data_IF_893005427411
#
_entry.id   IF_893005427411
#
_cell.length_a   1.000
_cell.length_b   1.000
_cell.length_c   1.000
_cell.angle_alpha   90.00
_cell.angle_beta   90.00
_cell.angle_gamma   90.00
#
_symmetry.space_group_name_H-M   'P 1'
#
loop_
_entity.id
_entity.type
_entity.pdbx_description
1 polymer ?
#
# COMPACT_ATOMS: atom_id res chain seq x y z
N UNK A 1 -1.44 6.99 2.49
CA UNK A 1 -3.28 6.70 3.07
C UNK A 1 -3.88 8.15 3.03
N UNK A 2 -5.12 8.36 2.71
CA UNK A 2 -6.16 8.69 2.92
C UNK A 2 -6.24 8.80 4.09
N UNK A 3 -7.79 8.99 4.96
CA UNK A 3 -8.50 8.36 6.04
C UNK A 3 -7.96 6.97 6.88
N UNK A 4 -7.35 7.33 8.51
CA UNK A 4 -7.51 8.22 9.09
C UNK A 4 -6.33 9.41 8.87
N UNK A 5 -5.30 9.01 8.12
CA UNK A 5 -4.19 9.90 8.15
C UNK A 5 -3.67 11.16 7.72
N UNK A 6 -4.70 11.73 6.28
CA UNK A 6 -4.79 12.53 5.58
C UNK A 6 -4.40 13.84 6.23
N UNK A 7 -4.50 14.51 7.23
CA UNK A 7 -5.04 15.72 7.58
C UNK A 7 -3.31 15.41 8.43
N UNK A 8 -3.01 14.19 9.40
CA UNK A 8 -1.29 14.58 9.74
C UNK A 8 -0.32 14.34 9.21
N UNK A 9 -0.80 13.33 7.85
CA UNK A 9 0.47 13.22 6.68
C UNK A 9 0.31 14.76 6.09
N UNK A 10 -0.87 15.88 5.77
CA UNK A 10 -0.58 17.09 5.25
C UNK A 10 -0.08 17.64 6.23
N UNK A 11 0.16 18.07 7.47
CA UNK A 11 0.46 18.65 8.41
C UNK A 11 2.21 18.67 8.88
N UNK A 12 2.72 17.37 8.34
CA UNK A 12 4.01 16.78 8.36
C UNK A 12 5.17 17.41 6.97
N UNK A 13 4.00 17.50 6.01
CA UNK A 13 4.85 17.61 4.83
C UNK A 13 5.64 18.90 4.39
N UNK A 14 6.79 19.09 4.36
CA UNK A 14 7.43 20.12 3.91
C UNK A 14 6.62 21.11 2.27
N UNK A 15 7.45 22.15 2.49
CA UNK A 15 7.18 22.71 0.62
C UNK A 15 7.87 21.67 -0.08
N UNK A 16 6.81 21.66 -0.87
CA UNK A 16 6.72 20.95 -2.41
C UNK A 16 7.10 19.22 -2.35
N UNK A 17 6.42 18.86 -1.01
CA UNK A 17 6.52 17.53 -0.63
C UNK A 17 5.32 16.74 -1.66
N UNK A 18 5.29 15.19 -1.96
CA UNK A 18 4.10 14.71 -2.44
C UNK A 18 3.62 13.59 -0.92
N UNK A 19 2.31 13.56 -1.46
CA UNK A 19 1.69 12.62 -0.54
C UNK A 19 1.11 11.64 -1.73
N UNK A 20 1.18 10.08 -1.44
CA UNK A 20 1.26 9.14 -2.06
C UNK A 20 0.01 7.97 -1.64
N UNK A 21 -1.61 8.09 -2.52
CA UNK A 21 -2.71 7.55 -1.88
C UNK A 21 -3.04 6.28 -2.11
N UNK A 22 -2.31 4.99 -1.65
CA UNK A 22 -3.00 3.68 -2.10
C UNK A 22 -4.32 3.06 -1.57
N UNK A 23 -4.79 3.78 -0.71
CA UNK A 23 -5.70 3.28 0.64
C UNK A 23 -6.59 4.25 1.04
N UNK A 24 -8.09 4.52 1.44
CA UNK A 24 -8.80 4.95 2.11
C UNK A 24 -9.99 4.33 2.85
N UNK A 25 -10.52 4.60 4.04
CA UNK A 25 -11.64 4.16 5.08
C UNK A 25 -12.78 4.97 4.64
N UNK A 26 -12.47 6.32 5.19
CA UNK A 26 -13.35 7.32 4.55
C UNK A 26 -13.19 7.71 2.87
N UNK A 27 -14.49 7.87 1.97
CA UNK A 27 -14.27 7.89 0.86
C UNK A 27 -13.58 9.28 0.23
N UNK A 28 -14.67 10.04 1.35
CA UNK A 28 -14.15 11.69 1.72
C UNK A 28 -13.18 12.44 2.61
N UNK A 29 -12.76 13.29 2.25
CA UNK A 29 -11.58 13.85 3.50
C UNK A 29 -11.61 15.30 3.06
N UNK A 30 -11.78 16.53 4.22
CA UNK A 30 -11.59 17.69 4.29
C UNK A 30 -10.37 17.87 3.11
N UNK A 31 -10.31 18.83 2.66
CA UNK A 31 -9.03 19.10 1.57
C UNK A 31 -9.02 21.16 2.18
N UNK A 32 -7.81 21.40 2.46
CA UNK A 32 -7.77 22.57 2.80
C UNK A 32 -6.74 22.79 1.75
N UNK A 33 -6.98 23.51 0.71
CA UNK A 33 -6.86 24.16 -0.76
C UNK A 33 -5.40 25.10 -0.45
N UNK A 34 -5.49 25.93 0.98
CA UNK A 34 -4.54 26.90 1.20
C UNK A 34 -2.70 26.04 1.70
N UNK A 35 -3.35 25.55 2.49
CA UNK A 35 -1.80 24.41 2.79
C UNK A 35 -1.19 23.90 1.78
N UNK A 36 -2.21 23.06 0.52
CA UNK A 36 -1.84 22.66 -0.80
C UNK A 36 -1.18 23.28 -1.52
N UNK A 37 -1.88 24.50 -2.03
CA UNK A 37 -0.92 25.29 -3.00
C UNK A 37 0.22 26.27 -2.50
N UNK A 38 0.21 26.56 -1.22
CA UNK A 38 1.35 27.56 -0.34
C UNK A 38 2.42 26.56 0.13
N UNK A 39 2.25 25.39 0.67
CA UNK A 39 2.97 24.01 0.60
C UNK A 39 3.46 23.53 -1.03
N UNK A 40 3.12 24.00 -2.03
CA UNK A 40 3.23 23.36 -3.66
C UNK A 40 3.30 22.13 -3.02
N UNK A 41 2.36 21.25 -2.66
CA UNK A 41 2.10 19.97 -2.28
C UNK A 41 1.93 19.27 -4.14
N UNK A 42 2.25 17.75 -3.93
CA UNK A 42 1.50 17.03 -4.85
C UNK A 42 1.17 15.59 -4.35
N UNK A 43 -0.10 15.82 -4.38
CA UNK A 43 -1.09 14.83 -4.64
C UNK A 43 -1.34 13.40 -5.72
N UNK A 44 -0.48 12.38 -5.33
CA UNK A 44 -0.49 11.04 -6.18
C UNK A 44 -1.58 9.97 -5.87
N UNK A 45 -2.44 9.74 -6.75
CA UNK A 45 -3.21 8.77 -6.50
C UNK A 45 -3.04 7.38 -6.94
N UNK A 46 -3.17 6.13 -6.37
CA UNK A 46 -2.11 4.87 -7.37
C UNK A 46 -3.61 3.96 -7.16
N UNK A 47 -3.61 3.24 -8.31
CA UNK A 47 -4.66 2.69 -8.81
C UNK A 47 -4.39 1.04 -9.58
N UNK A 48 -4.12 0.40 -9.32
CA UNK A 48 -3.35 -0.96 -9.32
C UNK A 48 -4.76 -1.65 -10.21
N UNK A 49 -5.65 -1.43 -9.75
CA UNK A 49 -6.92 -2.59 -10.44
C UNK A 49 -6.96 -1.63 -12.23
N UNK A 50 -6.05 -0.88 -12.46
CA UNK A 50 -6.00 -0.40 -13.55
C UNK A 50 -5.01 -0.91 -14.47
N UNK A 51 -4.04 -1.59 -13.40
CA UNK A 51 -2.73 -1.99 -15.11
C UNK A 51 -2.76 -2.76 -15.39
N UNK A 52 -2.66 -2.90 -16.46
CA UNK A 52 -2.72 -4.42 -16.97
C UNK A 52 -1.15 -5.27 -16.72
N UNK A 53 -1.35 -6.92 -17.89
CA UNK A 53 -0.43 -7.14 -17.42
C UNK A 53 0.74 -6.98 -17.83
N UNK A 54 0.86 -5.90 -19.15
CA UNK A 54 2.19 -6.00 -19.67
C UNK A 54 2.63 -4.47 -18.47
N UNK A 55 1.71 -3.89 -18.03
CA UNK A 55 2.26 -2.86 -16.99
C UNK A 55 3.01 -3.03 -15.88
N UNK A 56 2.05 -4.44 -15.78
CA UNK A 56 2.52 -4.70 -14.32
C UNK A 56 4.40 -5.62 -14.44
N UNK A 57 4.00 -6.40 -15.42
CA UNK A 57 5.57 -7.48 -15.91
C UNK A 57 6.35 -6.30 -15.80
N UNK A 58 6.09 -4.91 -16.40
CA UNK A 58 7.48 -3.74 -16.68
C UNK A 58 7.51 -3.32 -15.08
N UNK A 59 6.80 -3.02 -14.23
CA UNK A 59 6.82 -2.90 -12.91
C UNK A 59 7.66 -4.24 -11.93
N UNK A 60 7.40 -5.14 -12.43
CA UNK A 60 7.81 -6.47 -11.86
C UNK A 60 9.37 -6.47 -11.87
N UNK A 61 9.55 -6.42 -13.61
CA UNK A 61 10.83 -6.35 -14.43
C UNK A 61 12.22 -5.00 -13.54
N UNK A 62 11.16 -4.32 -13.10
CA UNK A 62 12.03 -3.13 -12.94
C UNK A 62 13.20 -3.33 -11.02
N UNK A 63 11.50 -4.18 -10.72
CA UNK A 63 11.78 -3.83 -9.12
C UNK A 63 12.46 -5.68 -8.66
N UNK A 64 13.18 -6.66 -9.72
CA UNK A 64 13.47 -7.40 -9.88
C UNK A 64 14.85 -7.59 -9.61
N UNK A 65 15.63 -6.61 -9.74
CA UNK A 65 17.37 -6.56 -9.57
C UNK A 65 17.44 -6.29 -8.01
N UNK A 66 16.46 -5.38 -7.90
CA UNK A 66 16.50 -5.23 -6.60
C UNK A 66 16.22 -6.12 -4.97
N UNK A 67 15.17 -7.21 -5.21
CA UNK A 67 15.16 -8.44 -4.49
C UNK A 67 16.93 -9.29 -4.99
N UNK A 68 17.01 -9.45 -5.60
CA UNK A 68 18.21 -10.43 -6.34
C UNK A 68 19.48 -9.63 -5.47
N UNK A 69 19.54 -8.58 -5.50
CA UNK A 69 20.94 -8.25 -4.55
C UNK A 69 20.63 -7.40 -3.67
N UNK A 70 19.35 -7.78 -2.90
CA UNK A 70 18.92 -7.49 -1.06
C UNK A 70 18.66 -6.62 -0.81
N UNK A 71 18.88 -5.10 -1.64
CA UNK A 71 18.67 -4.22 -1.73
C UNK A 71 16.60 -4.05 -1.61
N UNK A 72 15.80 -4.76 -1.78
CA UNK A 72 14.25 -4.90 -1.63
C UNK A 72 14.39 -6.62 -0.68
N UNK A 73 13.61 -6.07 -0.06
CA UNK A 73 13.95 -7.67 1.01
C UNK A 73 12.16 -7.81 0.88
N UNK A 74 11.42 -9.08 0.96
CA UNK A 74 10.22 -9.29 0.68
C UNK A 74 9.94 -9.41 2.38
N UNK A 75 8.14 -8.85 2.21
CA UNK A 75 7.56 -8.99 3.70
C UNK A 75 7.61 -10.30 4.72
N UNK A 76 8.63 -10.90 5.39
CA UNK A 76 8.84 -12.47 6.16
C UNK A 76 7.48 -12.90 6.06
N UNK A 77 7.27 -14.20 5.75
CA UNK A 77 5.84 -15.19 5.92
C UNK A 77 6.49 -16.05 7.22
N UNK A 78 5.80 -16.38 7.97
CA UNK A 78 5.98 -16.66 9.29
C UNK A 78 5.01 -17.89 9.47
N UNK A 79 5.05 -19.05 9.65
CA UNK A 79 4.89 -20.38 9.80
C UNK A 79 3.78 -19.83 10.09
N UNK A 80 2.56 -19.62 11.38
CA UNK A 80 1.74 -19.43 12.26
C UNK A 80 0.77 -18.90 11.01
N UNK A 81 1.36 -17.96 10.04
CA UNK A 81 0.50 -17.12 8.93
C UNK A 81 0.46 -17.77 7.81
N UNK A 82 0.79 -18.93 7.66
CA UNK A 82 0.48 -19.79 6.37
C UNK A 82 -0.51 -21.10 6.50
N UNK A 83 -1.13 -20.85 5.97
CA UNK A 83 -2.73 -21.61 6.30
C UNK A 83 -3.06 -22.47 4.48
N UNK A 84 -2.94 -23.89 4.84
CA UNK A 84 -3.59 -24.93 3.55
C UNK A 84 -4.68 -23.89 3.24
N UNK A 85 -5.02 -24.91 1.83
CA UNK A 85 -6.26 -24.60 0.64
C UNK A 85 -7.44 -24.25 1.96
N UNK A 86 -7.81 -25.69 2.49
CA UNK A 86 -8.79 -26.05 3.28
C UNK A 86 -9.42 -25.13 4.31
N UNK A 87 -8.25 -24.25 4.62
CA UNK A 87 -8.27 -23.19 5.76
C UNK A 87 -8.63 -21.93 5.34
N UNK A 88 -8.88 -21.37 4.14
CA UNK A 88 -8.98 -20.51 3.55
C UNK A 88 -9.49 -19.73 4.34
N UNK A 89 -10.88 -19.84 4.53
CA UNK A 89 -11.64 -19.23 5.33
C UNK A 89 -11.25 -18.46 6.57
N UNK A 90 -10.45 -19.16 7.74
CA UNK A 90 -9.61 -18.89 8.64
C UNK A 90 -8.31 -18.02 8.13
N UNK A 91 -7.88 -17.88 6.63
CA UNK A 91 -6.99 -16.90 6.13
C UNK A 91 -7.36 -15.78 6.28
N UNK A 92 -8.44 -15.40 5.14
CA UNK A 92 -9.51 -14.65 4.90
C UNK A 92 -9.93 -13.65 6.05
N UNK A 93 -10.38 -14.61 7.30
CA UNK A 93 -10.79 -14.16 8.73
C UNK A 93 -9.64 -13.36 9.40
N UNK A 94 -8.56 -13.84 9.32
CA UNK A 94 -6.88 -13.18 9.87
C UNK A 94 -7.05 -11.74 9.08
N UNK A 95 -6.94 -11.55 7.96
CA UNK A 95 -6.55 -10.59 7.27
C UNK A 95 -7.93 -9.36 7.68
N UNK A 96 -9.55 -9.69 7.91
CA UNK A 96 -10.25 -8.91 8.50
C UNK A 96 -10.18 -8.57 9.57
N UNK A 97 -9.60 -9.42 10.58
CA UNK A 97 -8.87 -9.07 11.48
C UNK A 97 -8.13 -8.22 11.93
N UNK A 98 -7.30 -7.37 11.37
CA UNK A 98 -6.34 -7.02 11.16
C UNK A 98 -5.01 -7.60 11.31
N UNK A 99 -4.57 -8.91 10.50
CA UNK A 99 -3.39 -9.48 10.70
C UNK A 99 -2.01 -8.52 10.41
N UNK A 100 -0.98 -8.83 11.44
CA UNK A 100 0.41 -7.67 11.10
C UNK A 100 1.39 -8.50 9.98
N UNK A 101 0.79 -9.83 10.26
CA UNK A 101 1.70 -10.77 9.74
C UNK A 101 1.21 -10.65 8.20
N UNK A 102 2.17 -11.05 6.91
CA UNK A 102 1.87 -11.81 5.61
C UNK A 102 0.87 -13.04 5.66
N UNK A 103 -0.48 -13.07 5.31
CA UNK A 103 -0.91 -14.22 5.41
C UNK A 103 -0.43 -14.91 3.98
N UNK A 104 -0.41 -15.76 3.91
CA UNK A 104 -0.06 -17.01 2.57
C UNK A 104 -1.30 -18.40 2.58
N UNK A 105 -1.95 -18.24 1.79
CA UNK A 105 -2.62 -19.73 1.13
C UNK A 105 -1.54 -20.60 0.57
N UNK A 106 -1.60 -21.89 0.98
CA UNK A 106 -0.45 -22.87 0.33
C UNK A 106 -1.53 -24.17 -0.13
N UNK A 107 -1.59 -24.04 -1.25
CA UNK A 107 -1.98 -25.30 -2.14
C UNK A 107 -1.42 -26.68 -1.67
#
# INVERSE_FOLDING_TARGET
VGSPYFEAANASMAIGARQIFISTIERSVPFDIFAFYRGQHTYVGVDSLQLDNAAVARILDTLAPGFENGSLRPFPIVDDYVYPLERAHDAYRAVLAGARERVLLKP
#
